data_IF_476671299280
#
_entry.id   IF_476671299280
#
_cell.length_a   1.000
_cell.length_b   1.000
_cell.length_c   1.000
_cell.angle_alpha   90.00
_cell.angle_beta   90.00
_cell.angle_gamma   90.00
#
_symmetry.space_group_name_H-M   'P 1'
#
loop_
_entity.id
_entity.type
_entity.pdbx_description
1 polymer ?
#
# COMPACT_ATOMS: atom_id res chain seq x y z
N UNK A 1 65.02 16.85 18.39
CA UNK A 1 65.15 16.35 17.02
C UNK A 1 65.89 15.46 16.55
N UNK A 2 65.52 15.01 15.61
CA UNK A 2 66.10 13.54 15.22
C UNK A 2 65.30 12.65 15.68
N UNK A 3 63.93 12.03 15.11
CA UNK A 3 63.33 10.36 14.98
C UNK A 3 62.22 10.73 14.57
N UNK A 4 61.39 11.31 13.58
CA UNK A 4 60.40 11.47 12.70
C UNK A 4 60.45 11.11 11.35
N UNK A 5 61.30 10.92 10.58
CA UNK A 5 61.69 11.14 8.96
C UNK A 5 62.27 10.00 8.51
N UNK A 6 62.46 8.73 9.20
CA UNK A 6 62.32 7.23 8.58
C UNK A 6 61.24 6.78 8.27
N UNK A 7 60.25 6.91 8.92
CA UNK A 7 58.92 5.57 8.80
C UNK A 7 58.29 6.36 7.60
N UNK A 8 58.37 7.50 6.67
CA UNK A 8 57.66 7.86 5.50
C UNK A 8 57.72 7.01 3.76
N UNK A 9 59.05 6.57 4.22
CA UNK A 9 59.88 6.10 2.89
C UNK A 9 59.95 4.63 2.71
N UNK A 10 59.62 4.18 3.24
CA UNK A 10 58.74 1.97 3.28
C UNK A 10 58.21 1.93 2.87
N UNK A 11 56.89 3.06 2.79
CA UNK A 11 55.67 2.73 2.22
C UNK A 11 55.31 2.76 0.96
N UNK A 12 55.71 3.55 -0.13
CA UNK A 12 55.55 3.92 -1.41
C UNK A 12 55.94 3.16 -2.09
N UNK A 13 57.62 2.39 -1.77
CA UNK A 13 57.91 1.67 -2.54
C UNK A 13 57.72 -0.07 -2.59
N UNK A 14 56.01 -0.18 -1.94
CA UNK A 14 55.88 -1.64 -2.06
C UNK A 14 54.43 -1.20 -3.47
N UNK A 15 53.94 -0.33 -3.77
CA UNK A 15 52.54 0.03 -4.84
C UNK A 15 53.17 0.33 -6.15
N UNK A 16 54.70 -0.41 -6.49
CA UNK A 16 54.74 -0.08 -7.63
C UNK A 16 55.72 -1.02 -8.72
N UNK A 17 55.56 -2.14 -9.65
CA UNK A 17 56.09 -3.46 -9.95
C UNK A 17 55.55 -4.74 -9.65
N UNK A 18 54.22 -4.73 -10.35
CA UNK A 18 54.54 -6.06 -11.20
C UNK A 18 53.54 -5.04 -12.50
N UNK A 19 55.19 -5.45 -13.61
CA UNK A 19 54.59 -4.51 -14.72
C UNK A 19 54.40 -5.77 -15.50
N UNK A 20 53.77 -5.63 -16.49
CA UNK A 20 53.16 -6.14 -18.29
C UNK A 20 53.97 -7.51 -18.68
N UNK A 21 53.62 -8.41 -19.11
CA UNK A 21 52.82 -8.58 -20.57
C UNK A 21 54.18 -9.73 -21.51
N UNK A 22 53.71 -10.56 -22.31
CA UNK A 22 52.82 -10.36 -23.32
C UNK A 22 51.64 -11.70 -23.51
N UNK A 23 50.81 -11.66 -24.02
CA UNK A 23 50.53 -12.27 -25.41
C UNK A 23 48.87 -12.95 -25.07
N UNK A 24 48.01 -13.33 -25.96
CA UNK A 24 47.42 -13.04 -27.52
C UNK A 24 46.14 -12.84 -27.45
N UNK A 25 44.91 -12.07 -28.16
CA UNK A 25 43.89 -12.20 -28.80
C UNK A 25 42.67 -13.03 -28.32
N UNK A 26 41.34 -12.69 -27.81
CA UNK A 26 40.60 -12.38 -28.68
C UNK A 26 40.04 -10.92 -27.97
N UNK A 27 39.44 -10.28 -28.54
CA UNK A 27 37.91 -9.36 -28.46
C UNK A 27 37.41 -9.73 -29.60
N UNK A 28 36.04 -10.06 -29.38
CA UNK A 28 35.15 -8.87 -30.16
C UNK A 28 33.98 -8.36 -29.29
N UNK A 29 33.64 -6.88 -29.89
CA UNK A 29 32.39 -6.16 -29.55
C UNK A 29 32.49 -5.83 -27.87
N UNK A 30 32.93 -4.74 -27.90
CA UNK A 30 31.69 -3.45 -27.37
C UNK A 30 30.23 -3.75 -28.17
N UNK A 31 29.89 -4.11 -27.30
CA UNK A 31 27.90 -3.89 -26.89
C UNK A 31 28.29 -2.45 -26.12
N UNK A 32 28.69 -1.21 -27.35
CA UNK A 32 27.90 0.12 -27.03
C UNK A 32 26.45 -0.24 -26.80
N UNK A 33 26.48 0.11 -25.28
CA UNK A 33 25.10 0.53 -25.03
C UNK A 33 24.78 1.67 -25.92
N UNK A 34 24.11 1.51 -27.13
CA UNK A 34 23.21 2.18 -28.11
C UNK A 34 22.14 2.16 -26.67
N UNK A 35 22.12 3.79 -26.64
CA UNK A 35 20.78 4.45 -26.34
C UNK A 35 20.02 4.22 -27.57
N UNK A 36 18.97 3.06 -26.86
CA UNK A 36 17.88 3.02 -27.58
C UNK A 36 16.83 3.78 -26.51
N UNK A 37 17.06 4.84 -27.01
CA UNK A 37 16.06 6.02 -27.15
C UNK A 37 14.33 5.24 -27.75
N UNK A 38 13.86 4.19 -26.69
CA UNK A 38 13.09 4.49 -26.85
C UNK A 38 11.84 5.14 -26.29
N UNK A 39 11.69 6.56 -26.60
CA UNK A 39 10.49 7.24 -26.57
C UNK A 39 9.52 6.27 -26.40
N UNK A 40 9.40 5.49 -25.35
CA UNK A 40 8.12 5.43 -24.32
C UNK A 40 8.66 6.09 -23.35
N UNK A 41 8.65 7.08 -23.19
CA UNK A 41 7.90 7.55 -21.58
C UNK A 41 6.55 7.03 -21.42
N UNK A 42 6.27 6.57 -21.08
CA UNK A 42 4.64 6.17 -20.06
C UNK A 42 5.46 6.20 -18.97
N UNK A 43 5.60 7.95 -18.89
CA UNK A 43 5.33 8.27 -17.36
C UNK A 43 4.15 7.77 -16.56
N UNK A 44 4.28 6.60 -16.12
CA UNK A 44 3.81 5.97 -15.16
C UNK A 44 4.46 7.39 -13.86
N UNK A 45 3.81 8.87 -14.01
CA UNK A 45 3.87 9.65 -12.85
C UNK A 45 3.42 8.74 -11.78
N UNK A 46 4.34 8.14 -10.76
CA UNK A 46 4.38 7.82 -9.68
C UNK A 46 3.29 8.21 -9.05
N UNK A 47 1.61 8.02 -8.80
CA UNK A 47 0.79 8.54 -8.58
C UNK A 47 0.64 8.74 -6.93
N UNK A 48 1.03 9.93 -6.92
CA UNK A 48 0.95 10.24 -5.75
C UNK A 48 -0.67 10.71 -4.76
N UNK A 49 -1.07 9.83 -4.75
CA UNK A 49 -2.45 9.53 -4.03
C UNK A 49 -2.35 10.68 -2.90
N UNK A 50 -1.28 11.11 -2.16
CA UNK A 50 -0.89 12.00 -1.14
C UNK A 50 -1.17 13.46 -1.42
N UNK A 51 -1.01 13.85 -2.50
CA UNK A 51 -0.83 15.06 -3.11
C UNK A 51 -2.66 15.50 -4.02
N UNK A 52 -2.67 16.46 -3.04
CA UNK A 52 -4.31 17.22 -3.08
C UNK A 52 -3.88 18.05 -4.69
N UNK A 53 -5.01 17.69 -5.30
CA UNK A 53 -5.13 18.05 -6.80
C UNK A 53 -6.89 18.92 -7.19
N UNK A 54 -6.87 19.69 -7.82
CA UNK A 54 -7.43 20.16 -7.92
C UNK A 54 -8.34 19.95 -9.20
N UNK A 55 -9.49 19.44 -9.17
CA UNK A 55 -9.64 17.73 -10.43
C UNK A 55 -11.47 18.79 -10.69
N UNK A 56 -12.03 19.11 -10.00
CA UNK A 56 -13.35 20.03 -10.13
C UNK A 56 -14.17 18.98 -10.83
N UNK A 57 -14.42 17.88 -10.21
CA UNK A 57 -15.25 16.37 -10.12
C UNK A 57 -16.57 17.23 -9.31
N UNK A 58 -17.53 16.70 -9.62
CA UNK A 58 -19.18 17.16 -8.74
C UNK A 58 -18.95 16.20 -7.58
N UNK A 59 -18.99 16.81 -6.34
CA UNK A 59 -19.68 16.21 -5.29
C UNK A 59 -20.93 16.81 -4.57
N UNK A 60 -21.33 15.89 -3.93
CA UNK A 60 -22.60 15.86 -3.40
C UNK A 60 -21.87 15.40 -1.97
N UNK A 61 -22.76 16.48 -0.85
CA UNK A 61 -22.08 16.32 0.95
C UNK A 61 -23.90 16.46 1.15
N UNK A 62 -24.24 14.72 1.44
CA UNK A 62 -25.53 14.96 2.50
C UNK A 62 -24.74 15.59 3.83
N UNK A 63 -25.52 16.01 4.52
CA UNK A 63 -25.83 16.76 5.34
C UNK A 63 -27.00 17.38 5.92
N UNK A 64 -27.47 18.12 7.07
CA UNK A 64 -28.29 18.23 7.56
C UNK A 64 -28.52 19.35 6.95
N UNK A 65 -29.22 20.52 6.59
CA UNK A 65 -29.89 21.92 6.16
C UNK A 65 -29.55 22.74 7.07
N UNK A 66 -27.78 23.58 6.52
CA UNK A 66 -28.03 24.46 7.83
C UNK A 66 -26.02 25.34 7.79
N UNK A 67 -25.13 24.25 8.26
CA UNK A 67 -23.72 24.25 8.55
C UNK A 67 -23.28 23.71 7.70
N UNK A 68 -22.68 23.29 6.74
CA UNK A 68 -21.84 22.34 6.10
C UNK A 68 -20.42 22.64 5.82
N UNK A 69 -19.08 23.03 6.95
CA UNK A 69 -18.53 23.32 6.89
C UNK A 69 -17.37 22.33 6.05
N UNK A 70 -17.91 21.26 5.96
CA UNK A 70 -16.70 20.25 4.58
C UNK A 70 -17.04 20.76 3.39
N UNK A 71 -18.09 21.52 3.11
CA UNK A 71 -18.24 22.32 1.67
C UNK A 71 -16.68 23.85 1.56
N UNK A 72 -16.83 24.24 2.51
CA UNK A 72 -15.29 24.97 2.42
C UNK A 72 -14.13 24.23 2.15
N UNK A 73 -13.81 23.34 2.69
CA UNK A 73 -12.59 22.03 2.67
C UNK A 73 -12.48 22.13 1.58
N UNK A 74 -13.45 21.28 0.30
CA UNK A 74 -13.43 20.86 -0.41
C UNK A 74 -13.05 22.16 -1.77
N UNK A 75 -13.31 23.06 -1.32
CA UNK A 75 -12.96 24.29 -2.34
C UNK A 75 -11.45 24.34 -2.82
N UNK A 76 -10.60 23.45 -2.12
CA UNK A 76 -9.13 23.53 -2.68
C UNK A 76 -9.06 22.48 -4.22
N UNK A 77 -10.34 21.74 -4.03
CA UNK A 77 -10.14 20.50 -4.73
C UNK A 77 -11.23 20.37 -5.78
N UNK A 78 -12.79 21.19 -5.73
CA UNK A 78 -13.80 21.38 -6.79
C UNK A 78 -14.22 22.99 -6.21
N UNK A 79 -14.93 23.38 -7.33
CA UNK A 79 -15.91 24.29 -7.31
C UNK A 79 -17.55 23.73 -7.57
N UNK A 80 -17.63 22.55 -7.92
CA UNK A 80 -19.07 21.69 -8.11
C UNK A 80 -19.11 20.83 -6.87
N UNK A 81 -20.15 21.88 -5.60
CA UNK A 81 -20.25 21.29 -4.64
C UNK A 81 -21.51 21.34 -4.36
N UNK A 82 -22.65 20.47 -4.35
CA UNK A 82 -23.75 20.70 -4.00
C UNK A 82 -24.11 20.21 -2.44
N UNK A 83 -25.01 20.75 -1.33
CA UNK A 83 -25.66 20.28 -0.05
C UNK A 83 -26.99 19.12 -0.62
N UNK A 84 -27.36 18.33 -0.19
CA UNK A 84 -28.59 17.57 0.09
C UNK A 84 -28.40 16.87 1.03
N UNK A 85 -30.34 16.50 1.25
CA UNK A 85 -30.58 15.47 2.49
C UNK A 85 -31.23 14.06 1.77
N UNK A 86 -30.90 13.89 0.49
CA UNK A 86 -31.61 13.21 -0.53
C UNK A 86 -30.37 12.29 -0.99
N UNK A 87 -30.04 10.89 -0.67
CA UNK A 87 -28.68 10.10 -1.29
C UNK A 87 -29.26 9.73 -2.82
N UNK A 88 -30.56 10.23 -3.22
CA UNK A 88 -30.91 10.01 -4.19
C UNK A 88 -30.52 10.03 -5.51
N UNK A 89 -30.06 11.39 -5.41
CA UNK A 89 -29.25 12.49 -6.15
C UNK A 89 -28.14 12.77 -6.41
N UNK A 90 -27.63 11.56 -6.03
CA UNK A 90 -25.85 11.15 -6.52
C UNK A 90 -26.40 10.30 -7.75
N UNK A 91 -25.15 10.13 -8.78
CA UNK A 91 -24.93 9.34 -9.60
C UNK A 91 -23.41 8.92 -9.88
N UNK A 92 -23.37 8.12 -10.89
CA UNK A 92 -22.19 7.66 -10.52
C UNK A 92 -20.66 8.17 -11.13
N UNK A 93 -20.77 9.43 -11.58
CA UNK A 93 -19.58 9.62 -11.52
C UNK A 93 -19.64 11.14 -10.99
N UNK A 94 -20.15 11.18 -9.41
CA UNK A 94 -20.07 12.07 -8.84
C UNK A 94 -19.37 11.32 -7.40
N UNK A 95 -18.67 12.00 -6.40
CA UNK A 95 -18.59 11.50 -5.11
C UNK A 95 -19.53 12.25 -3.82
N UNK A 96 -19.75 10.96 -3.39
CA UNK A 96 -20.88 11.15 -2.59
C UNK A 96 -19.93 11.39 -0.75
N UNK A 97 -20.07 12.47 -0.35
CA UNK A 97 -19.72 12.62 0.75
C UNK A 97 -20.95 12.89 1.98
N UNK A 98 -20.37 12.01 3.23
CA UNK A 98 -21.87 11.50 4.22
C UNK A 98 -21.28 11.68 5.37
N UNK A 99 -21.82 12.88 6.07
CA UNK A 99 -21.89 13.36 7.44
C UNK A 99 -22.41 12.73 8.28
N UNK A 100 -21.51 11.68 9.58
CA UNK A 100 -21.62 11.16 10.88
C UNK A 100 -22.89 11.79 11.06
N UNK A 101 -23.19 12.90 12.04
CA UNK A 101 -24.03 14.04 12.14
C UNK A 101 -25.55 13.68 11.42
N UNK A 102 -25.57 13.26 10.07
CA UNK A 102 -26.84 13.56 9.41
C UNK A 102 -26.92 11.97 9.20
N UNK A 103 -26.66 11.09 9.22
CA UNK A 103 -26.22 9.81 9.42
C UNK A 103 -27.14 9.27 10.77
N UNK A 104 -26.98 10.00 11.68
CA UNK A 104 -26.98 9.63 13.54
C UNK A 104 -28.38 10.47 13.19
N UNK A 105 -28.98 11.19 12.35
CA UNK A 105 -30.45 11.58 12.12
C UNK A 105 -31.31 11.07 11.21
N UNK A 106 -31.15 9.74 10.77
CA UNK A 106 -31.73 9.59 9.65
C UNK A 106 -32.00 8.15 9.88
N UNK A 107 -33.18 7.18 9.42
CA UNK A 107 -33.36 5.88 9.51
C UNK A 107 -31.85 4.78 8.98
N UNK A 108 -31.51 4.72 10.05
CA UNK A 108 -30.27 3.31 9.61
C UNK A 108 -30.50 2.77 8.57
N UNK A 109 -31.58 1.46 8.84
CA UNK A 109 -31.97 0.56 7.59
C UNK A 109 -32.00 1.29 6.08
N UNK A 110 -32.49 3.00 5.98
CA UNK A 110 -33.09 3.48 4.52
C UNK A 110 -31.60 3.96 4.36
N UNK A 111 -30.56 4.39 5.39
CA UNK A 111 -29.60 5.30 4.84
C UNK A 111 -28.73 4.05 4.69
N UNK A 112 -28.22 2.74 5.40
CA UNK A 112 -27.44 2.03 5.00
C UNK A 112 -27.95 1.13 3.30
N UNK A 113 -29.45 1.37 3.05
CA UNK A 113 -29.55 0.21 1.73
C UNK A 113 -29.37 1.21 0.59
N UNK A 114 -29.72 2.65 0.96
CA UNK A 114 -29.29 3.33 -0.73
C UNK A 114 -27.89 3.77 -0.24
N UNK A 115 -27.10 3.81 0.50
CA UNK A 115 -25.35 3.91 0.36
C UNK A 115 -24.84 2.36 -0.06
N UNK A 116 -25.77 1.43 0.27
CA UNK A 116 -25.28 -0.02 -0.50
C UNK A 116 -25.31 0.17 -2.27
N UNK A 117 -26.58 0.93 -2.17
CA UNK A 117 -27.04 1.41 -3.49
C UNK A 117 -26.03 2.36 -4.71
N UNK A 118 -25.45 3.12 -3.92
CA UNK A 118 -24.53 4.30 -4.08
C UNK A 118 -23.28 3.40 -4.50
N UNK A 119 -22.64 2.65 -3.39
CA UNK A 119 -21.18 1.81 -3.53
C UNK A 119 -21.42 1.22 -4.85
N UNK A 120 -22.41 0.18 -5.28
CA UNK A 120 -22.57 -0.80 -6.25
C UNK A 120 -23.01 -0.07 -7.52
N UNK A 121 -22.94 1.00 -7.55
CA UNK A 121 -23.34 1.68 -8.98
C UNK A 121 -22.12 2.60 -9.13
N UNK A 122 -20.97 2.04 -8.57
CA UNK A 122 -19.30 3.13 -9.29
C UNK A 122 -19.84 4.12 -8.45
N UNK A 123 -20.28 4.47 -7.36
CA UNK A 123 -20.04 5.91 -6.90
C UNK A 123 -18.97 6.19 -5.81
N UNK A 124 -17.85 6.78 -5.70
CA UNK A 124 -16.64 6.42 -4.64
C UNK A 124 -18.08 7.15 -3.22
N UNK A 125 -18.01 6.53 -2.26
CA UNK A 125 -18.87 6.87 -0.91
C UNK A 125 -17.67 7.08 0.02
N UNK A 126 -17.55 8.52 0.78
CA UNK A 126 -16.70 8.56 1.50
C UNK A 126 -17.56 9.24 3.01
N UNK A 127 -17.46 8.95 3.99
CA UNK A 127 -17.94 9.33 5.61
C UNK A 127 -16.62 10.12 6.10
N UNK A 128 -17.53 11.01 6.94
CA UNK A 128 -16.51 12.07 7.63
C UNK A 128 -17.12 11.94 8.98
N UNK A 129 -16.57 12.13 10.09
CA UNK A 129 -17.11 12.12 11.50
C UNK A 129 -17.12 10.95 12.20
N UNK A 130 -16.45 10.02 11.19
CA UNK A 130 -15.66 8.54 12.32
C UNK A 130 -16.86 7.67 12.45
N UNK A 131 -17.61 7.58 10.77
CA UNK A 131 -18.41 6.48 11.01
C UNK A 131 -18.10 5.18 9.62
N UNK A 132 -16.93 4.60 9.84
CA UNK A 132 -16.75 3.46 9.06
C UNK A 132 -18.18 2.16 8.92
N UNK A 133 -18.67 2.60 10.35
CA UNK A 133 -19.74 1.20 10.32
C UNK A 133 -21.19 1.32 9.10
N UNK A 134 -21.19 3.13 8.61
CA UNK A 134 -22.15 3.06 7.76
C UNK A 134 -21.15 2.21 6.50
N UNK A 135 -20.49 2.21 5.97
CA UNK A 135 -19.76 1.44 4.87
C UNK A 135 -19.48 -0.01 5.21
N UNK A 136 -19.30 -0.52 6.22
CA UNK A 136 -18.89 -1.73 6.40
C UNK A 136 -20.76 -2.52 6.61
N UNK A 137 -21.37 -2.03 7.23
CA UNK A 137 -23.03 -2.66 7.23
C UNK A 137 -23.82 -2.45 5.66
N UNK A 138 -23.41 -0.76 5.18
CA UNK A 138 -23.73 -1.00 3.74
C UNK A 138 -22.83 -1.90 2.44
N UNK A 139 -21.66 -2.67 2.74
CA UNK A 139 -21.05 -3.30 1.86
C UNK A 139 -21.51 -4.81 2.23
N UNK A 140 -22.34 -5.15 3.21
CA UNK A 140 -23.15 -6.82 3.30
C UNK A 140 -22.06 -7.43 2.68
N UNK A 141 -21.42 -8.09 3.99
CA UNK A 141 -20.31 -8.80 3.42
C UNK A 141 -19.38 -9.36 2.82
N UNK A 142 -19.01 -7.48 2.15
CA UNK A 142 -17.83 -7.75 0.74
C UNK A 142 -16.37 -6.86 2.09
N UNK A 143 -15.73 -6.66 1.21
CA UNK A 143 -14.58 -6.70 1.41
C UNK A 143 -14.19 -5.26 2.35
N UNK A 144 -14.05 -5.39 3.40
CA UNK A 144 -13.40 -4.33 4.72
C UNK A 144 -11.98 -4.72 5.06
N UNK A 145 -11.21 -3.15 4.66
CA UNK A 145 -9.78 -2.91 5.63
C UNK A 145 -9.75 -1.39 5.90
N UNK A 146 -9.90 -0.95 7.04
CA UNK A 146 -9.99 0.09 7.59
C UNK A 146 -9.34 0.03 8.93
N UNK A 147 -8.57 1.69 8.80
CA UNK A 147 -8.06 2.34 10.18
C UNK A 147 -8.36 2.72 11.20
N UNK A 148 -8.45 1.82 12.43
CA UNK A 148 -9.42 1.94 13.65
C UNK A 148 -9.88 3.82 14.07
N UNK A 149 -8.52 5.01 14.02
CA UNK A 149 -8.56 5.90 14.47
C UNK A 149 -8.72 7.08 13.34
N UNK A 150 -9.36 6.65 12.01
CA UNK A 150 -9.15 7.61 10.80
C UNK A 150 -10.44 8.39 10.92
N UNK A 151 -10.57 9.40 10.80
CA UNK A 151 -11.63 10.95 10.66
C UNK A 151 -12.08 10.48 9.35
N UNK A 152 -11.46 9.98 8.47
CA UNK A 152 -12.44 10.16 7.40
C UNK A 152 -12.33 8.54 6.36
N UNK A 153 -13.30 7.81 6.08
CA UNK A 153 -13.52 6.76 5.64
C UNK A 153 -13.73 6.76 4.13
N UNK A 154 -13.67 5.97 3.03
CA UNK A 154 -14.50 5.78 2.26
C UNK A 154 -14.28 4.23 1.26
N UNK A 155 -15.29 3.75 0.26
CA UNK A 155 -14.95 2.55 -0.55
C UNK A 155 -15.94 3.19 -1.88
N UNK A 156 -15.50 2.31 -2.86
CA UNK A 156 -15.84 2.65 -4.39
C UNK A 156 -15.65 0.97 -4.81
N UNK A 157 -16.41 0.86 -5.81
CA UNK A 157 -16.82 -0.41 -6.28
C UNK A 157 -16.73 -0.25 -7.86
N UNK A 158 -15.63 -0.76 -8.57
CA UNK A 158 -16.00 -0.80 -9.69
C UNK A 158 -17.11 -1.97 -10.39
N UNK A 159 -18.24 -1.28 -11.25
CA UNK A 159 -19.14 -2.04 -11.51
C UNK A 159 -19.10 -3.11 -12.48
N UNK A 160 -18.26 -2.48 -13.41
CA UNK A 160 -17.91 -3.68 -14.44
C UNK A 160 -17.00 -4.81 -14.12
N UNK A 161 -16.06 -4.73 -13.06
CA UNK A 161 -14.65 -5.97 -12.59
C UNK A 161 -15.60 -6.30 -11.56
N UNK A 162 -16.11 -5.66 -10.55
CA UNK A 162 -16.44 -6.40 -9.19
C UNK A 162 -15.28 -5.70 -7.96
N UNK A 163 -14.52 -5.14 -8.50
CA UNK A 163 -13.22 -4.65 -7.63
C UNK A 163 -13.64 -4.24 -6.92
N UNK A 164 -13.28 -4.14 -5.32
CA UNK A 164 -13.72 -2.89 -4.46
C UNK A 164 -12.62 -2.53 -3.71
N UNK A 165 -12.60 -1.36 -3.05
CA UNK A 165 -11.26 -0.11 -2.56
C UNK A 165 -11.75 0.32 -1.52
N UNK A 166 -11.09 0.15 -0.29
CA UNK A 166 -11.25 0.96 1.49
C UNK A 166 -10.52 1.89 1.33
N UNK A 167 -10.74 2.57 1.80
CA UNK A 167 -9.35 4.10 1.96
C UNK A 167 -10.30 4.72 3.54
N UNK A 168 -9.10 4.83 4.41
CA UNK A 168 -8.84 5.38 5.65
C UNK A 168 -8.17 6.84 5.44
N UNK A 169 -8.29 7.14 6.41
CA UNK A 169 -7.45 8.52 6.09
C UNK A 169 -6.78 9.42 7.77
N UNK A 170 -5.91 9.15 8.28
CA UNK A 170 -5.65 9.40 9.71
C UNK A 170 -4.69 10.56 10.07
N UNK A 171 -5.32 11.30 10.21
CA UNK A 171 -4.59 12.89 10.23
C UNK A 171 -5.35 13.96 11.41
N UNK A 172 -4.48 14.87 12.23
CA UNK A 172 -5.18 15.59 12.86
C UNK A 172 -6.44 16.68 12.58
N UNK A 173 -6.16 16.95 10.93
CA UNK A 173 -6.84 18.21 10.15
C UNK A 173 -7.88 17.22 9.28
N UNK A 174 -8.82 17.56 9.65
CA UNK A 174 -9.96 17.04 8.66
C UNK A 174 -10.19 17.68 7.08
N UNK A 175 -9.46 18.82 7.21
CA UNK A 175 -9.83 19.73 5.73
C UNK A 175 -8.63 18.39 5.24
N UNK A 176 -7.15 18.39 5.66
CA UNK A 176 -6.11 17.82 4.95
C UNK A 176 -7.15 16.47 4.71
N UNK A 177 -7.43 15.87 5.33
CA UNK A 177 -8.13 14.37 5.67
C UNK A 177 -8.95 14.05 4.35
N UNK A 178 -10.11 15.48 4.15
CA UNK A 178 -11.27 15.30 3.12
C UNK A 178 -10.45 15.69 1.61
N UNK A 179 -9.58 16.56 1.72
CA UNK A 179 -9.07 16.78 0.86
C UNK A 179 -8.43 15.62 0.31
N UNK A 180 -7.32 14.39 0.99
CA UNK A 180 -6.87 13.19 0.69
C UNK A 180 -8.08 12.36 0.35
N UNK A 181 -8.66 12.32 0.51
CA UNK A 181 -10.47 11.61 0.24
C UNK A 181 -11.00 12.03 -0.81
N UNK A 182 -10.61 13.04 -1.19
CA UNK A 182 -11.32 13.51 -2.44
C UNK A 182 -10.63 12.89 -3.24
N UNK A 183 -9.34 13.15 -4.04
CA UNK A 183 -8.46 12.89 -4.79
C UNK A 183 -8.38 12.04 -4.64
N UNK A 184 -8.62 10.34 -3.77
CA UNK A 184 -8.71 9.01 -3.62
C UNK A 184 -9.63 8.63 -4.72
N UNK A 185 -11.18 9.79 -4.76
CA UNK A 185 -12.10 8.82 -5.09
C UNK A 185 -12.29 9.52 -6.70
N UNK A 186 -11.52 10.79 -6.33
CA UNK A 186 -11.66 11.08 -8.45
C UNK A 186 -10.79 10.10 -8.89
N UNK A 187 -9.51 10.08 -8.38
CA UNK A 187 -8.94 8.70 -9.09
C UNK A 187 -9.48 7.44 -8.90
N UNK A 188 -9.79 7.16 -8.27
CA UNK A 188 -11.04 5.56 -8.36
C UNK A 188 -11.96 5.92 -9.98
N UNK A 189 -13.01 6.88 -9.97
CA UNK A 189 -13.31 7.06 -10.97
C UNK A 189 -12.53 7.53 -12.81
N UNK A 190 -11.17 7.92 -12.40
CA UNK A 190 -10.58 8.40 -13.49
C UNK A 190 -10.03 7.11 -14.21
N UNK A 191 -9.25 6.13 -13.10
CA UNK A 191 -9.43 5.06 -13.40
C UNK A 191 -10.02 4.09 -14.23
N UNK A 192 -11.03 4.01 -13.86
CA UNK A 192 -12.26 3.16 -14.35
C UNK A 192 -12.66 3.56 -15.68
N UNK A 193 -12.63 4.97 -15.72
CA UNK A 193 -13.29 5.79 -17.36
C UNK A 193 -11.98 5.31 -18.19
N UNK A 194 -10.53 5.34 -17.97
CA UNK A 194 -9.30 4.35 -18.54
C UNK A 194 -9.12 3.12 -18.81
N UNK A 195 -9.94 2.29 -18.07
CA UNK A 195 -9.56 1.21 -18.11
C UNK A 195 -10.24 0.83 -19.50
N UNK A 196 -9.79 0.62 -20.42
CA UNK A 196 -10.11 -0.37 -21.37
C UNK A 196 -9.92 -1.50 -20.93
N UNK A 197 -10.91 -2.49 -21.56
CA UNK A 197 -10.82 -4.01 -21.16
C UNK A 197 -8.93 -4.50 -21.25
N UNK A 198 -8.96 -4.82 -20.34
CA UNK A 198 -7.49 -5.65 -20.03
C UNK A 198 -7.59 -7.19 -21.06
N UNK A 199 -7.63 -6.82 -22.48
CA UNK A 199 -7.28 -7.24 -23.53
C UNK A 199 -5.96 -8.19 -23.18
N UNK A 200 -5.59 -8.40 -22.45
CA UNK A 200 -3.93 -9.33 -22.28
C UNK A 200 -4.08 -10.91 -21.80
N UNK A 201 -4.40 -11.61 -22.23
CA UNK A 201 -4.13 -12.81 -22.70
C UNK A 201 -2.82 -13.48 -21.91
N UNK A 202 -2.55 -13.55 -20.93
CA UNK A 202 -0.96 -14.10 -20.12
C UNK A 202 -1.73 -14.92 -18.98
N UNK A 203 -2.20 -15.68 -19.03
CA UNK A 203 -2.22 -16.39 -17.83
C UNK A 203 -2.67 -16.74 -15.93
N UNK A 204 -3.09 -15.34 -16.39
CA UNK A 204 -3.99 -15.64 -14.87
C UNK A 204 -5.20 -14.85 -14.83
N UNK A 205 -5.92 -15.74 -14.63
CA UNK A 205 -7.43 -15.44 -14.69
C UNK A 205 -7.66 -14.82 -13.05
N UNK A 206 -7.58 -13.66 -12.85
CA UNK A 206 -7.89 -13.17 -11.61
C UNK A 206 -9.20 -13.25 -11.59
N UNK A 207 -10.02 -13.70 -10.26
CA UNK A 207 -11.56 -13.58 -10.40
C UNK A 207 -11.62 -11.31 -9.63
N UNK A 208 -11.82 -11.31 -9.03
CA UNK A 208 -11.60 -9.85 -8.10
C UNK A 208 -10.47 -9.51 -7.55
N UNK A 209 -10.01 -8.30 -7.55
CA UNK A 209 -9.39 -7.35 -6.54
C UNK A 209 -9.63 -6.59 -5.69
N UNK A 210 -9.25 -6.87 -4.33
CA UNK A 210 -10.24 -6.20 -3.50
C UNK A 210 -8.67 -5.24 -2.60
N UNK A 211 -8.46 -3.48 -2.91
CA UNK A 211 -7.70 -2.85 -2.52
C UNK A 211 -7.99 -2.10 -1.22
N UNK A 212 -7.11 -2.11 -0.56
CA UNK A 212 -6.96 -1.16 0.73
C UNK A 212 -6.31 0.04 0.63
N UNK A 213 -6.40 1.71 0.83
CA UNK A 213 -5.42 2.59 0.60
C UNK A 213 -5.25 3.41 2.26
N UNK A 214 -4.73 3.43 2.87
CA UNK A 214 -4.49 4.24 4.34
C UNK A 214 -3.27 5.42 3.91
N UNK A 215 -4.03 6.49 4.55
CA UNK A 215 -2.78 7.60 4.94
C UNK A 215 -2.88 8.07 6.32
N UNK A 216 -1.69 7.79 6.84
CA UNK A 216 -1.46 8.35 8.44
C UNK A 216 -0.64 9.03 8.32
N UNK A 217 -0.86 10.16 8.86
CA UNK A 217 0.02 11.25 9.65
C UNK A 217 1.07 10.76 10.85
N UNK A 218 2.51 10.88 10.64
CA UNK A 218 3.63 10.76 11.85
C UNK A 218 3.61 11.76 12.71
N UNK A 219 2.45 11.60 14.06
CA UNK A 219 2.59 12.78 14.64
C UNK A 219 2.73 12.44 15.87
N UNK A 220 4.17 12.79 16.22
CA UNK A 220 4.54 12.25 18.04
C UNK A 220 3.58 13.13 19.27
N UNK A 221 3.61 12.35 19.94
CA UNK A 221 3.05 13.13 20.98
C UNK A 221 3.47 14.57 21.78
N UNK A 222 4.41 14.94 21.44
CA UNK A 222 5.04 16.29 21.27
C UNK A 222 4.45 17.16 20.27
N UNK A 223 3.34 16.85 19.59
CA UNK A 223 2.84 17.41 18.46
C UNK A 223 3.92 17.40 17.28
N UNK A 224 5.03 16.73 16.80
CA UNK A 224 6.17 16.98 15.83
C UNK A 224 5.56 16.11 14.58
N UNK A 225 5.45 16.48 13.62
CA UNK A 225 4.98 15.96 12.17
C UNK A 225 5.99 15.37 12.13
N UNK A 226 6.44 14.32 11.57
CA UNK A 226 7.58 13.20 11.14
C UNK A 226 7.93 13.03 9.40
N UNK A 227 6.17 13.42 9.07
CA UNK A 227 5.89 13.14 7.92
C UNK A 227 4.51 11.94 7.74
N UNK A 228 4.26 11.40 6.24
CA UNK A 228 3.31 10.65 6.06
C UNK A 228 3.92 8.91 6.10
N UNK A 229 2.87 8.59 6.40
CA UNK A 229 2.82 6.61 5.73
C UNK A 229 1.56 6.49 5.06
N UNK A 230 1.88 6.46 3.90
CA UNK A 230 0.54 5.92 2.41
C UNK A 230 1.22 4.07 2.46
N UNK A 231 -0.22 3.71 2.91
CA UNK A 231 -0.27 1.94 3.08
C UNK A 231 -1.38 1.44 1.65
N UNK A 232 -1.00 0.86 0.98
CA UNK A 232 -1.86 0.48 -0.31
C UNK A 232 -1.70 -1.07 -0.02
N UNK A 233 -2.56 -2.19 0.23
CA UNK A 233 -2.46 -3.44 0.33
C UNK A 233 -3.92 -3.63 -0.99
N UNK A 234 -3.68 -4.82 -1.66
CA UNK A 234 -4.17 -5.60 -2.77
C UNK A 234 -4.02 -6.77 -2.48
N UNK A 235 -5.47 -7.26 -2.44
CA UNK A 235 -5.76 -8.69 -2.41
C UNK A 235 -6.47 -9.33 -3.80
N UNK A 236 -5.99 -10.35 -4.30
CA UNK A 236 -6.13 -10.92 -5.26
C UNK A 236 -6.41 -12.94 -5.17
N UNK A 237 -7.62 -13.03 -5.47
CA UNK A 237 -8.47 -14.39 -5.32
C UNK A 237 -8.30 -14.81 -6.28
N UNK A 238 -6.98 -15.83 -5.96
CA UNK A 238 -6.45 -17.12 -6.95
C UNK A 238 -7.37 -17.91 -7.42
N UNK A 239 -7.69 -18.18 -8.50
CA UNK A 239 -8.97 -19.52 -9.19
C UNK A 239 -7.52 -20.66 -8.60
N UNK A 240 -8.82 -21.66 -8.39
CA UNK A 240 -8.15 -23.16 -7.83
C UNK A 240 -9.72 -23.88 -7.97
N UNK A 241 -8.96 -25.23 -8.19
CA UNK A 241 -9.89 -26.40 -9.03
C UNK A 241 -10.31 -26.76 -7.48
N UNK A 242 -9.99 -26.53 -6.04
CA UNK A 242 -10.78 -26.82 -4.83
C UNK A 242 -11.59 -26.69 -4.06
N UNK A 243 -12.27 -27.58 -3.88
CA UNK A 243 -13.74 -27.40 -3.36
C UNK A 243 -13.86 -27.06 -2.08
N UNK A 244 -12.61 -27.28 -1.18
CA UNK A 244 -12.04 -26.99 0.25
C UNK A 244 -11.40 -26.24 0.42
N UNK A 245 -10.96 -25.50 -0.35
CA UNK A 245 -9.89 -24.13 0.08
C UNK A 245 -9.78 -23.29 -0.73
N UNK A 246 -10.07 -21.93 -0.67
CA UNK A 246 -9.50 -20.79 -1.52
C UNK A 246 -8.38 -19.97 -1.38
N UNK A 247 -7.68 -19.42 -2.41
CA UNK A 247 -5.88 -18.87 -1.93
C UNK A 247 -6.22 -17.30 -2.66
N UNK A 248 -5.65 -16.80 -1.39
CA UNK A 248 -5.58 -15.67 -1.64
C UNK A 248 -3.68 -14.94 -1.71
N UNK A 249 -3.27 -14.01 -2.58
CA UNK A 249 -2.07 -12.93 -2.83
C UNK A 249 -2.24 -12.10 -2.16
N UNK A 250 -1.10 -11.37 -1.38
CA UNK A 250 -2.15 -10.10 -0.95
C UNK A 250 -0.07 -9.81 -1.54
N UNK A 251 -0.65 -8.49 -2.02
CA UNK A 251 0.63 -7.53 -2.17
C UNK A 251 0.44 -6.24 -1.14
N UNK A 252 1.90 -6.33 -0.38
CA UNK A 252 1.80 -4.98 0.39
C UNK A 252 2.52 -4.17 -0.19
N UNK A 253 2.04 -2.52 -0.02
CA UNK A 253 2.93 -1.41 -0.51
C UNK A 253 2.90 -0.81 1.10
N UNK A 254 4.11 0.05 1.16
CA UNK A 254 3.96 1.09 2.30
C UNK A 254 4.95 2.32 1.80
N UNK A 255 4.56 3.07 1.53
CA UNK A 255 5.59 4.14 1.58
C UNK A 255 5.75 5.07 2.12
N UNK A 256 6.93 5.58 2.84
CA UNK A 256 7.35 6.51 3.79
C UNK A 256 8.05 7.30 3.47
N UNK A 257 7.26 8.51 3.58
CA UNK A 257 7.49 10.27 3.05
C UNK A 257 7.94 10.94 4.03
N UNK A 258 8.98 11.15 4.24
CA UNK A 258 9.70 12.05 5.81
C UNK A 258 9.03 13.52 5.73
N UNK A 259 8.84 14.37 6.52
CA UNK A 259 8.38 15.93 6.43
C UNK A 259 9.85 16.83 6.17
N UNK A 260 9.74 17.00 4.82
CA UNK A 260 10.96 17.79 4.13
C UNK A 260 11.46 19.32 4.99
N UNK A 261 10.57 19.66 5.98
CA UNK A 261 11.04 20.99 6.53
C UNK A 261 11.54 20.33 7.89
N UNK A 262 11.93 18.82 8.16
CA UNK A 262 12.41 18.65 9.18
C UNK A 262 13.72 17.34 8.55
N UNK A 263 13.73 17.79 7.46
CA UNK A 263 15.08 16.85 7.00
C UNK A 263 16.85 17.35 7.08
N UNK A 264 16.66 18.72 7.53
CA UNK A 264 17.71 19.79 7.60
C UNK A 264 17.37 20.38 8.89
N UNK A 265 18.93 21.23 9.25
CA UNK A 265 18.37 21.94 10.84
C UNK A 265 18.82 21.48 11.90
N UNK A 266 18.73 21.93 13.05
CA UNK A 266 19.56 21.94 14.27
C UNK A 266 18.97 20.71 14.76
N UNK A 267 17.94 19.75 14.19
CA UNK A 267 17.19 18.31 14.94
C UNK A 267 17.03 17.60 13.23
N UNK A 268 17.53 17.32 12.53
CA UNK A 268 17.19 16.66 11.17
C UNK A 268 16.65 15.17 11.71
N UNK A 269 15.88 14.80 10.45
CA UNK A 269 15.24 13.33 11.13
C UNK A 269 15.57 12.82 9.72
N UNK A 270 15.52 11.50 9.42
CA UNK A 270 15.79 10.08 8.90
C UNK A 270 14.48 8.85 9.14
N UNK A 271 14.25 8.21 8.11
CA UNK A 271 13.74 6.82 8.12
C UNK A 271 14.56 5.69 9.01
N UNK A 272 14.53 5.20 10.01
CA UNK A 272 15.47 4.15 10.77
C UNK A 272 15.26 2.92 10.41
N UNK A 273 14.05 2.81 10.85
CA UNK A 273 13.39 1.27 10.62
C UNK A 273 11.77 0.99 9.79
N UNK A 274 11.66 0.05 9.48
CA UNK A 274 9.95 -0.33 9.00
C UNK A 274 9.90 -1.83 9.03
N UNK A 275 8.89 -2.23 9.62
CA UNK A 275 8.52 -3.79 9.38
C UNK A 275 6.84 -3.50 9.04
N UNK A 276 6.62 -4.72 8.30
CA UNK A 276 5.54 -4.76 7.73
C UNK A 276 5.44 -6.74 8.25
N UNK A 277 4.05 -6.59 8.93
CA UNK A 277 3.75 -7.73 9.41
C UNK A 277 2.19 -8.26 9.59
N UNK A 278 2.11 -9.44 8.72
CA UNK A 278 0.67 -10.16 8.63
C UNK A 278 0.40 -10.95 9.05
N UNK A 279 -0.43 -10.98 10.33
CA UNK A 279 -0.88 -12.57 10.71
C UNK A 279 -1.84 -13.14 10.75
N UNK A 280 -2.00 -14.26 9.66
CA UNK A 280 -2.68 -15.10 9.49
C UNK A 280 -3.32 -16.10 10.54
N UNK A 281 -2.95 -16.32 11.40
CA UNK A 281 -3.40 -17.00 12.49
C UNK A 281 -4.10 -16.22 13.74
N UNK A 282 -3.76 -14.52 13.42
CA UNK A 282 -4.38 -13.96 14.88
C UNK A 282 -5.95 -13.76 15.23
N UNK A 283 -6.46 -14.11 13.63
CA UNK A 283 -8.15 -14.56 14.44
C UNK A 283 -8.60 -15.43 14.85
N UNK A 284 -8.89 -15.06 15.69
CA UNK A 284 -9.20 -16.15 16.87
C UNK A 284 -10.26 -17.20 16.82
N UNK A 285 -10.98 -16.53 15.46
CA UNK A 285 -12.34 -17.76 15.27
C UNK A 285 -12.03 -18.28 13.72
N UNK A 286 -11.10 -17.66 12.85
CA UNK A 286 -10.93 -18.31 11.45
C UNK A 286 -9.39 -18.44 11.24
N UNK A 287 -8.24 -17.87 12.79
CA UNK A 287 -6.92 -18.42 12.28
C UNK A 287 -6.89 -19.80 12.30
N UNK A 288 -7.25 -20.69 12.69
CA UNK A 288 -6.41 -21.96 12.80
C UNK A 288 -7.27 -22.61 11.25
N UNK A 289 -7.95 -21.57 10.86
CA UNK A 289 -8.64 -22.40 9.26
C UNK A 289 -7.77 -21.55 8.18
N UNK A 290 -6.43 -21.08 8.58
CA UNK A 290 -6.11 -20.11 7.64
C UNK A 290 -4.37 -20.84 7.58
N UNK A 291 -3.54 -20.38 6.34
CA UNK A 291 -2.12 -21.11 6.22
C UNK A 291 -1.37 -19.99 5.49
N UNK A 292 -0.67 -19.42 5.82
CA UNK A 292 0.54 -18.93 5.01
C UNK A 292 1.38 -19.99 4.13
N UNK A 293 0.99 -20.14 2.85
CA UNK A 293 1.56 -20.83 2.05
C UNK A 293 3.09 -20.81 1.55
N UNK A 294 3.51 -19.24 1.38
CA UNK A 294 4.90 -18.72 0.50
C UNK A 294 4.59 -17.27 0.81
N UNK A 295 5.93 -16.61 0.72
CA UNK A 295 6.17 -14.98 0.96
C UNK A 295 7.17 -14.84 -0.15
N UNK A 296 7.45 -13.33 -0.22
CA UNK A 296 8.12 -12.96 -1.19
C UNK A 296 8.44 -11.42 -0.34
N UNK A 297 9.62 -10.53 -0.01
CA UNK A 297 10.82 -11.49 -0.62
C UNK A 297 11.58 -12.39 0.17
N UNK A 298 11.70 -13.88 -0.17
CA UNK A 298 12.69 -14.61 0.21
C UNK A 298 14.41 -14.68 0.34
N UNK A 299 14.51 -14.50 1.38
CA UNK A 299 16.67 -14.17 1.47
C UNK A 299 17.18 -15.04 2.60
N UNK A 300 18.06 -14.89 2.58
CA UNK A 300 19.19 -15.54 3.54
C UNK A 300 19.83 -14.20 4.28
N UNK A 301 19.41 -14.54 5.35
CA UNK A 301 19.75 -12.95 6.57
C UNK A 301 21.31 -12.62 6.10
N UNK A 302 21.27 -11.41 6.28
CA UNK A 302 22.36 -10.65 5.98
C UNK A 302 23.29 -10.12 4.97
N UNK A 303 22.72 -9.43 4.04
CA UNK A 303 23.27 -9.15 2.45
C UNK A 303 22.49 -8.06 2.83
N UNK A 304 23.33 -6.89 2.45
CA UNK A 304 23.51 -5.22 2.31
C UNK A 304 22.73 -4.76 1.11
N UNK A 305 21.48 -5.58 0.83
CA UNK A 305 20.43 -4.91 -0.27
C UNK A 305 19.20 -5.25 0.47
N UNK A 306 17.89 -4.61 -0.27
CA UNK A 306 17.13 -5.01 -0.38
C UNK A 306 16.36 -5.15 -2.29
N UNK A 307 15.58 -5.79 -2.07
CA UNK A 307 15.05 -6.16 -3.59
C UNK A 307 13.35 -5.29 -3.80
N UNK A 308 13.32 -4.59 -4.37
CA UNK A 308 12.18 -4.54 -4.22
C UNK A 308 11.71 -5.58 -5.49
N UNK A 309 10.76 -6.10 -5.54
CA UNK A 309 9.79 -7.45 -6.79
C UNK A 309 8.62 -6.89 -6.83
N UNK A 310 8.09 -6.67 -8.01
CA UNK A 310 7.04 -6.74 -8.46
C UNK A 310 7.03 -8.27 -8.98
N UNK A 311 6.70 -9.20 -8.75
CA UNK A 311 6.75 -10.60 -9.06
C UNK A 311 6.30 -11.69 -8.25
N UNK A 312 5.21 -12.38 -9.01
CA UNK A 312 4.67 -13.21 -8.99
C UNK A 312 5.76 -14.63 -9.76
N UNK A 313 6.28 -15.61 -8.90
CA UNK A 313 6.41 -16.74 -9.09
C UNK A 313 5.35 -18.22 -8.49
N UNK A 314 4.07 -18.03 -8.27
CA UNK A 314 4.03 -19.32 -7.77
C UNK A 314 3.77 -20.27 -8.51
N UNK A 315 4.59 -21.32 -8.42
CA UNK A 315 4.15 -22.82 -9.11
C UNK A 315 4.37 -23.12 -7.74
N UNK A 316 2.64 -23.82 -7.14
CA UNK A 316 2.18 -24.33 -6.47
C UNK A 316 1.72 -25.72 -6.96
N UNK A 317 2.50 -26.69 -6.48
CA UNK A 317 2.33 -28.20 -6.58
C UNK A 317 1.28 -28.37 -5.04
N UNK A 318 0.14 -28.74 -5.05
CA UNK A 318 -0.49 -29.54 -4.23
C UNK A 318 -0.03 -30.96 -4.71
N UNK A 319 0.29 -31.92 -3.80
CA UNK A 319 0.43 -33.46 -4.30
C UNK A 319 -0.43 -33.81 -4.97
N UNK A 320 -0.45 -34.26 -6.08
CA UNK A 320 -1.67 -34.56 -7.09
C UNK A 320 -1.73 -33.58 -8.10
N UNK A 321 -1.29 -33.56 -8.88
CA UNK A 321 -1.09 -33.61 -10.66
C UNK A 321 -2.12 -31.98 -11.12
N UNK A 322 -2.12 -30.97 -10.24
CA UNK A 322 -2.58 -30.23 -10.80
C UNK A 322 -1.90 -28.60 -10.18
N UNK A 323 -1.29 -27.77 -11.31
CA UNK A 323 0.09 -26.95 -11.55
C UNK A 323 -0.91 -25.73 -11.53
N UNK A 324 -1.31 -24.74 -10.40
CA UNK A 324 -1.78 -23.45 -10.49
C UNK A 324 -0.23 -22.91 -10.75
N UNK A 325 0.02 -22.60 -12.32
CA UNK A 325 1.50 -21.33 -12.02
C UNK A 325 1.03 -20.35 -13.33
N UNK A 326 1.33 -19.21 -12.85
CA UNK A 326 1.52 -17.69 -13.63
C UNK A 326 2.20 -17.30 -13.79
N UNK A 327 2.79 -16.63 -14.96
CA UNK A 327 4.18 -15.53 -15.23
C UNK A 327 3.96 -14.89 -15.45
N UNK A 328 3.71 -13.53 -14.90
CA UNK A 328 3.98 -12.13 -15.09
C UNK A 328 4.79 -11.93 -15.82
N UNK A 329 5.24 -11.23 -16.78
CA UNK A 329 6.81 -11.41 -17.56
C UNK A 329 6.23 -9.54 -17.52
N UNK A 330 6.43 -8.98 -16.67
CA UNK A 330 7.91 -7.70 -16.51
C UNK A 330 8.82 -7.48 -15.30
N UNK A 331 10.08 -7.77 -15.33
CA UNK A 331 10.61 -8.33 -14.09
C UNK A 331 11.72 -6.62 -14.23
N UNK A 332 11.42 -5.67 -13.03
CA UNK A 332 12.26 -5.17 -12.91
C UNK A 332 12.28 -4.97 -11.15
N UNK A 333 13.29 -5.64 -11.16
CA UNK A 333 14.37 -5.53 -9.50
C UNK A 333 15.15 -4.86 -9.16
N UNK A 334 15.37 -3.98 -8.70
CA UNK A 334 16.39 -3.16 -8.23
C UNK A 334 16.72 -3.04 -6.82
N UNK A 335 18.46 -3.27 -6.35
CA UNK A 335 18.83 -3.55 -5.41
C UNK A 335 19.28 -2.37 -4.91
N UNK A 336 18.19 -2.04 -3.92
CA UNK A 336 18.87 -0.63 -2.93
C UNK A 336 20.10 -1.11 -1.93
N UNK A 337 21.05 -0.89 -1.49
CA UNK A 337 22.46 -1.21 -0.97
C UNK A 337 22.31 -0.49 0.11
N UNK A 338 21.11 0.55 0.27
CA UNK A 338 20.93 1.20 1.54
C UNK A 338 19.91 0.96 2.49
N UNK A 339 19.41 -0.69 1.87
CA UNK A 339 18.67 -1.41 2.70
C UNK A 339 18.73 -2.51 3.10
N UNK A 340 18.64 -3.13 4.68
CA UNK A 340 19.09 -4.58 5.15
C UNK A 340 17.47 -5.52 5.12
N UNK A 341 17.52 -6.41 4.50
CA UNK A 341 16.16 -7.02 5.01
C UNK A 341 16.34 -7.71 5.59
N UNK A 342 15.41 -8.03 6.97
CA UNK A 342 15.75 -9.10 7.71
C UNK A 342 14.48 -9.86 8.05
N UNK A 343 14.28 -11.47 7.43
CA UNK A 343 12.88 -12.10 7.14
C UNK A 343 13.21 -13.02 8.58
N UNK A 344 11.74 -12.83 9.09
CA UNK A 344 11.05 -13.27 10.94
C UNK A 344 9.91 -14.27 10.45
N UNK A 345 10.03 -14.26 9.36
CA UNK A 345 8.57 -14.73 8.91
C UNK A 345 8.11 -16.49 8.83
N UNK A 346 7.29 -16.77 9.51
CA UNK A 346 7.26 -18.36 9.51
C UNK A 346 6.06 -19.02 8.60
N UNK A 347 6.22 -20.07 7.20
CA UNK A 347 5.56 -20.59 7.21
C UNK A 347 4.53 -20.91 7.75
N UNK A 348 3.41 -20.94 7.38
CA UNK A 348 1.86 -21.25 8.27
C UNK A 348 1.25 -20.62 8.72
N UNK A 349 2.01 -19.69 9.61
CA UNK A 349 1.59 -18.92 10.83
C UNK A 349 1.53 -16.90 10.54
N UNK A 350 2.33 -16.53 9.75
CA UNK A 350 2.72 -15.27 9.66
C UNK A 350 3.98 -14.46 8.53
N UNK A 351 4.01 -13.52 8.01
CA UNK A 351 4.74 -12.57 7.53
C UNK A 351 5.13 -11.80 8.49
N UNK A 352 6.60 -11.64 8.29
CA UNK A 352 7.14 -10.48 9.23
C UNK A 352 8.63 -10.08 8.48
N UNK A 353 8.79 -8.90 7.44
CA UNK A 353 9.88 -8.13 6.90
C UNK A 353 9.79 -7.15 7.92
N UNK A 354 11.46 -6.99 8.05
CA UNK A 354 11.82 -5.95 9.21
C UNK A 354 13.10 -5.21 8.25
N UNK A 355 12.90 -3.96 7.68
CA UNK A 355 13.74 -3.11 6.65
C UNK A 355 14.57 -2.35 7.18
N UNK A 356 15.84 -2.78 7.79
CA UNK A 356 17.11 -1.74 8.45
C UNK A 356 17.18 -0.85 7.43
N UNK A 357 17.26 0.37 7.77
CA UNK A 357 17.08 1.51 6.88
C UNK A 357 18.34 2.46 7.11
N UNK A 358 19.36 2.28 6.17
CA UNK A 358 20.46 3.26 6.11
C UNK A 358 20.43 4.88 6.47
N UNK A 359 19.75 5.49 7.82
CA UNK A 359 19.16 6.73 7.90
C UNK A 359 20.68 7.73 7.45
N UNK A 360 21.69 7.11 7.24
CA UNK A 360 22.60 8.48 6.90
C UNK A 360 23.10 8.73 5.26
N UNK A 361 22.37 7.54 4.89
CA UNK A 361 22.21 7.41 3.16
C UNK A 361 20.42 8.27 2.21
N UNK A 362 20.69 8.47 1.31
CA UNK A 362 19.58 9.34 0.54
C UNK A 362 18.21 8.12 1.32
N UNK A 363 18.00 7.26 1.19
CA UNK A 363 17.11 6.55 1.30
C UNK A 363 16.27 6.94 2.30
N UNK A 364 17.29 7.19 3.54
CA UNK A 364 16.67 7.30 4.90
C UNK A 364 16.31 8.67 5.03
N UNK A 365 16.41 9.67 3.73
CA UNK A 365 15.95 11.13 3.74
C UNK A 365 15.04 11.44 2.25
N UNK A 366 14.85 10.62 2.09
CA UNK A 366 13.69 10.79 0.65
C UNK A 366 12.53 9.40 1.01
N UNK A 367 11.57 9.68 -0.12
CA UNK A 367 11.04 8.54 0.18
C UNK A 367 11.33 7.29 -0.04
N UNK A 368 10.71 6.09 1.10
CA UNK A 368 11.04 5.23 0.78
C UNK A 368 10.21 4.19 0.62
N UNK A 369 10.04 3.50 -0.24
CA UNK A 369 9.12 2.17 -0.93
C UNK A 369 9.69 1.09 -0.47
N UNK A 370 8.55 0.33 0.46
CA UNK A 370 8.94 -0.99 1.12
C UNK A 370 7.43 -1.85 0.30
N UNK A 371 7.68 -3.45 -0.63
CA UNK A 371 6.68 -4.04 -1.00
C UNK A 371 6.80 -5.88 -1.23
N UNK A 372 6.38 -5.89 -0.10
CA UNK A 372 6.44 -7.58 0.44
C UNK A 372 5.14 -8.11 -0.10
N UNK A 373 5.12 -9.21 -0.39
CA UNK A 373 3.67 -10.35 -0.68
C UNK A 373 3.82 -11.76 0.16
N UNK A 374 2.39 -11.85 -0.12
CA UNK A 374 2.43 -13.29 0.57
C UNK A 374 1.48 -14.63 -0.28
N UNK A 375 1.38 -15.42 0.08
CA UNK A 375 -0.20 -16.22 -0.56
C UNK A 375 -0.61 -17.39 0.86
N UNK A 376 -1.95 -16.77 1.04
CA UNK A 376 -2.63 -17.71 2.12
C UNK A 376 -3.66 -18.46 1.45
N UNK A 377 -3.80 -19.84 2.36
CA UNK A 377 -4.50 -20.99 1.93
C UNK A 377 -5.76 -20.93 3.26
N UNK A 378 -6.82 -20.24 2.67
CA UNK A 378 -8.24 -20.47 3.83
C UNK A 378 -9.21 -21.45 3.59
N UNK A 379 -9.34 -22.40 4.34
CA UNK A 379 -10.22 -23.27 4.64
C UNK A 379 -11.85 -22.81 4.19
N UNK A 380 -12.66 -23.49 3.18
CA UNK A 380 -14.04 -22.94 3.23
C UNK A 380 -15.03 -24.08 3.43
N UNK A 381 -14.26 -25.21 4.35
CA UNK A 381 -15.14 -26.13 5.17
C UNK A 381 -14.93 -26.54 5.89
N UNK A 382 -15.47 -27.45 6.97
CA UNK A 382 -14.91 -28.09 8.49
C UNK A 382 -15.27 -26.65 9.55
N UNK A 383 -15.94 -25.62 9.02
CA UNK A 383 -15.94 -24.49 9.89
C UNK A 383 -15.41 -23.31 9.94
N UNK A 384 -14.53 -23.45 8.17
CA UNK A 384 -13.68 -22.15 7.52
C UNK A 384 -14.55 -21.53 6.69
N UNK A 385 -14.86 -20.54 6.70
CA UNK A 385 -15.43 -19.79 5.79
C UNK A 385 -14.99 -19.04 4.57
N UNK A 386 -13.94 -19.79 4.22
CA UNK A 386 -13.48 -19.26 3.13
C UNK A 386 -12.76 -17.88 2.91
N UNK A 387 -12.69 -17.19 3.91
CA UNK A 387 -12.43 -16.02 3.62
C UNK A 387 -11.00 -15.89 4.08
N UNK A 388 -10.32 -14.35 3.80
CA UNK A 388 -9.33 -13.97 4.16
C UNK A 388 -8.95 -13.21 5.20
N UNK A 389 -8.56 -13.46 6.83
CA UNK A 389 -8.92 -12.54 7.94
C UNK A 389 -7.60 -12.36 8.41
N UNK A 390 -7.08 -10.95 8.69
CA UNK A 390 -5.93 -11.21 8.89
C UNK A 390 -5.66 -9.56 9.66
N UNK A 391 -5.08 -9.74 10.44
CA UNK A 391 -4.59 -8.36 11.02
C UNK A 391 -3.00 -7.66 10.56
N UNK A 392 -2.94 -7.19 10.14
CA UNK A 392 -1.91 -6.32 8.90
C UNK A 392 -1.36 -5.43 10.01
N UNK A 393 -0.41 -5.21 10.56
CA UNK A 393 1.12 -4.72 10.92
C UNK A 393 2.16 -3.84 10.15
N UNK A 394 2.05 -2.18 10.38
CA UNK A 394 2.74 -1.44 9.72
C UNK A 394 3.50 -0.80 10.80
N UNK A 395 4.95 -0.75 10.79
CA UNK A 395 5.74 -0.24 11.65
C UNK A 395 6.87 0.45 11.05
N UNK A 396 7.21 1.63 11.07
CA UNK A 396 7.99 2.90 10.84
C UNK A 396 8.79 3.12 11.93
N UNK A 397 9.95 3.36 12.41
CA UNK A 397 11.03 4.55 12.95
C UNK A 397 11.51 5.47 12.40
N UNK A 398 11.07 6.48 12.93
CA UNK A 398 12.14 7.97 12.63
C UNK A 398 13.28 7.92 13.61
N UNK A 399 14.35 8.19 13.19
CA UNK A 399 15.46 8.46 14.08
C UNK A 399 15.37 10.28 14.09
N UNK A 400 15.67 10.94 15.21
CA UNK A 400 16.25 12.67 15.28
C UNK A 400 17.55 12.55 15.34
N UNK A 401 18.43 12.95 14.66
CA UNK A 401 19.83 13.35 15.04
C UNK A 401 19.71 14.37 15.95
N UNK A 402 20.52 14.66 17.07
CA UNK A 402 20.42 15.33 17.75
C UNK A 402 22.54 15.34 18.30
N UNK A 403 22.83 16.13 18.87
CA UNK A 403 24.05 16.65 19.00
C UNK A 403 24.80 15.91 19.93
N UNK A 404 23.83 15.36 21.23
CA UNK A 404 24.44 14.39 22.44
C UNK A 404 23.69 13.07 22.43
N UNK A 405 22.65 12.74 21.81
CA UNK A 405 21.96 11.28 21.86
C UNK A 405 20.98 11.57 20.82
N UNK A 406 21.05 10.43 19.58
CA UNK A 406 19.73 9.97 18.85
C UNK A 406 18.29 9.91 19.83
N UNK A 407 17.29 10.25 18.97
CA UNK A 407 15.88 10.06 19.44
C UNK A 407 15.34 8.76 18.42
N UNK A 408 14.42 8.41 19.04
CA UNK A 408 14.04 6.98 18.06
C UNK A 408 12.36 7.47 18.15
N UNK A 409 11.70 7.47 16.85
CA UNK A 409 9.73 7.62 17.60
C UNK A 409 9.93 6.70 16.37
N UNK A 410 8.62 5.80 17.23
CA UNK A 410 7.80 4.98 16.70
C UNK A 410 6.44 5.00 16.09
N UNK A 411 5.98 4.43 15.06
CA UNK A 411 4.72 4.58 14.60
C UNK A 411 4.26 2.85 14.11
N UNK A 412 3.29 3.02 15.14
CA UNK A 412 2.72 1.33 14.84
C UNK A 412 1.28 1.68 14.08
N UNK A 413 0.61 0.82 12.86
CA UNK A 413 -0.23 0.74 12.47
C UNK A 413 -1.02 -0.52 12.27
N UNK A 414 -2.10 -0.74 12.90
CA UNK A 414 -2.69 -1.43 12.40
C UNK A 414 -4.28 -1.84 11.31
N UNK A 415 -3.85 -2.81 10.68
CA UNK A 415 -5.54 -2.57 9.69
C UNK A 415 -5.99 -4.32 9.68
N UNK A 416 -7.16 -4.16 10.11
CA UNK A 416 -8.25 -5.22 10.38
C UNK A 416 -8.67 -5.40 8.62
N UNK A 417 -8.20 -6.88 8.37
CA UNK A 417 -8.53 -7.07 6.79
C UNK A 417 -9.43 -8.37 6.64
N UNK A 418 -10.78 -7.81 6.36
CA UNK A 418 -11.61 -9.13 5.64
C UNK A 418 -11.69 -8.97 3.75
N UNK A 419 -11.09 -10.48 3.18
CA UNK A 419 -11.15 -10.62 1.82
C UNK A 419 -12.46 -11.54 2.07
N UNK A 420 -13.63 -11.09 1.29
CA UNK A 420 -14.96 -12.36 0.77
C UNK A 420 -14.28 -13.33 -0.34
N UNK A 421 -15.01 -14.05 0.21
CA UNK A 421 -14.92 -15.38 -1.41
C UNK A 421 -15.62 -15.04 -2.48
N UNK A 422 -15.28 -14.84 -3.23
CA UNK A 422 -15.43 -14.10 -4.97
C UNK A 422 -17.07 -14.80 -4.87
N UNK A 423 -17.77 -13.78 -5.25
CA UNK A 423 -19.50 -13.54 -5.29
C UNK A 423 -19.95 -14.15 -6.73
N UNK A 424 -18.81 -14.65 -7.19
CA UNK A 424 -19.31 -15.66 -8.69
C UNK A 424 -19.59 -16.87 -8.65
N UNK A 425 -20.55 -17.86 -9.01
CA UNK A 425 -20.34 -18.91 -8.55
C UNK A 425 -19.49 -19.20 -10.41
N UNK A 426 -18.48 -20.11 -9.44
CA UNK A 426 -18.14 -20.77 -10.95
C UNK A 426 -19.42 -21.49 -11.96
N UNK A 427 -19.10 -21.01 -13.19
CA UNK A 427 -19.85 -21.85 -14.31
C UNK A 427 -19.83 -22.20 -14.84
#
# INVERSE_FOLDING_TARGET
>A
MNTYIKMIAVAISAMFIVSLLPAICTSPENIQINDIQNEQTVAEEARDYSKVTFTDRSTIIFSNAGDCTYADNLKGSTSKIAISNDLSLCTSNQIAVIDGDWISAQNKEIVTNQTHDLIFQGTPVITVANSPELLIDSNKNGFSSYAADAKVYGIYTDPSTGDQYCMSVVCEDIDEALLRAYNWADNMISENSTSSSYDDETNISWSVKYGCETFYQCINKDNKDFGWANIRTHHYKLLDVSDDYEYYYTQFKLDIIPNENRLTGSHPIAIADSTIRSDVRADPTYGEYQEMMRYSPVRDSGISSAHIYPLYTAEFKPDAGVSTGGNVNDVWSYSVSDIVVHDKSLIGEKLEMWYDINENAAVGKTTCVIEPEHVVRCKNIDGGDGKYHATDKYEIVFITFAFWHDFFDTFTFDLNTIVPPSLYPST
#
